data_IF_768312553090
#
_entry.id   IF_768312553090
#
_cell.length_a   1.000
_cell.length_b   1.000
_cell.length_c   1.000
_cell.angle_alpha   90.00
_cell.angle_beta   90.00
_cell.angle_gamma   90.00
#
_symmetry.space_group_name_H-M   'P 1'
#
loop_
_entity.id
_entity.type
_entity.pdbx_description
1 polymer ?
#
# COMPACT_ATOMS: atom_id res chain seq x y z
N UNK A 1 21.96 -39.95 15.14
CA UNK A 1 20.68 -38.74 14.97
C UNK A 1 21.90 -37.65 14.75
N UNK A 2 22.04 -36.78 13.62
CA UNK A 2 22.15 -35.36 13.76
C UNK A 2 20.83 -34.62 13.95
N UNK A 3 21.05 -33.97 14.95
CA UNK A 3 19.68 -32.89 15.17
C UNK A 3 20.03 -32.07 14.07
N UNK A 4 19.01 -31.07 13.40
CA UNK A 4 19.59 -30.29 12.35
C UNK A 4 19.06 -29.28 13.33
N UNK A 5 19.89 -28.31 13.71
CA UNK A 5 19.57 -27.47 14.42
C UNK A 5 18.57 -26.62 13.30
N UNK A 6 17.43 -26.29 13.52
CA UNK A 6 16.80 -25.37 12.91
C UNK A 6 16.96 -24.26 13.22
N UNK A 7 17.80 -23.45 12.09
CA UNK A 7 18.31 -21.36 12.76
C UNK A 7 17.08 -20.88 12.97
N UNK A 8 16.66 -19.98 14.10
CA UNK A 8 15.58 -19.14 14.23
C UNK A 8 14.71 -18.31 13.36
N UNK A 9 16.59 -17.91 11.82
CA UNK A 9 15.82 -17.51 10.72
C UNK A 9 15.05 -18.34 10.09
N UNK A 10 15.10 -19.68 9.93
CA UNK A 10 14.27 -20.53 8.97
C UNK A 10 13.31 -20.92 9.54
N UNK A 11 12.64 -20.97 11.00
CA UNK A 11 11.96 -21.23 11.43
C UNK A 11 10.65 -19.82 11.46
N UNK A 12 11.42 -18.44 11.12
CA UNK A 12 10.82 -17.33 11.22
C UNK A 12 10.67 -17.13 9.52
N UNK A 13 11.33 -17.79 8.87
CA UNK A 13 10.74 -17.70 7.66
C UNK A 13 9.68 -18.37 7.20
N UNK A 14 9.89 -20.02 7.59
CA UNK A 14 8.66 -20.93 7.74
C UNK A 14 7.30 -20.34 8.26
N UNK A 15 7.33 -19.51 8.89
CA UNK A 15 6.34 -18.86 9.61
C UNK A 15 5.75 -17.89 8.86
N UNK A 16 6.48 -17.32 8.26
CA UNK A 16 6.52 -16.18 7.01
C UNK A 16 5.67 -16.86 6.15
N UNK A 17 5.91 -18.07 5.49
CA UNK A 17 5.78 -18.10 4.29
C UNK A 17 4.10 -19.06 4.58
N UNK A 18 3.93 -19.47 6.00
CA UNK A 18 2.27 -19.73 6.30
C UNK A 18 1.51 -19.23 6.01
N UNK A 19 1.64 -17.74 6.73
CA UNK A 19 0.48 -16.88 6.04
C UNK A 19 0.05 -17.10 4.67
N UNK A 20 1.21 -16.26 4.06
CA UNK A 20 0.81 -16.40 2.36
C UNK A 20 0.63 -17.65 1.96
N UNK A 21 0.62 -18.67 2.34
CA UNK A 21 0.03 -20.23 1.85
C UNK A 21 -1.03 -20.56 1.97
N UNK A 22 -1.77 -19.38 3.68
CA UNK A 22 -3.25 -20.01 4.10
C UNK A 22 -3.82 -19.23 3.39
N UNK A 23 -3.40 -17.73 2.94
CA UNK A 23 -4.32 -16.82 2.20
C UNK A 23 -3.64 -16.95 0.44
N UNK A 24 -3.28 -18.17 0.18
CA UNK A 24 -3.67 -18.65 -1.15
C UNK A 24 -4.26 -17.67 -2.33
N UNK A 25 -3.51 -16.75 -2.68
CA UNK A 25 -4.20 -15.93 -3.71
C UNK A 25 -5.19 -16.55 -5.17
N UNK A 26 -4.69 -17.86 -5.47
CA UNK A 26 -5.63 -18.93 -6.32
C UNK A 26 -7.40 -18.65 -5.92
N UNK A 27 -6.88 -18.86 -4.14
CA UNK A 27 -8.28 -19.67 -3.53
C UNK A 27 -9.38 -18.50 -3.73
N UNK A 28 -8.86 -17.43 -3.85
CA UNK A 28 -9.54 -15.68 -3.64
C UNK A 28 -9.68 -14.87 -2.25
N UNK A 29 -8.82 -16.08 -1.36
CA UNK A 29 -9.47 -15.82 -0.27
C UNK A 29 -8.61 -14.06 0.26
N UNK A 30 -8.80 -13.47 1.27
CA UNK A 30 -8.61 -11.95 1.20
C UNK A 30 -8.42 -12.68 3.05
N UNK A 31 -6.95 -11.84 3.31
CA UNK A 31 -6.58 -11.97 4.67
C UNK A 31 -7.57 -10.82 5.69
N UNK A 32 -7.72 -10.96 6.30
CA UNK A 32 -8.61 -10.13 7.23
C UNK A 32 -8.43 -10.17 8.71
N UNK A 33 -8.18 -9.59 9.77
CA UNK A 33 -8.05 -9.61 10.97
C UNK A 33 -9.37 -9.12 12.08
N UNK A 34 -10.00 -8.02 11.63
CA UNK A 34 -11.34 -7.36 12.21
C UNK A 34 -12.67 -7.23 11.27
N UNK A 35 -13.37 -7.22 11.81
CA UNK A 35 -15.00 -7.13 10.68
C UNK A 35 -15.00 -5.83 10.63
N UNK A 36 -16.76 -5.14 9.98
CA UNK A 36 -17.05 -4.23 9.45
C UNK A 36 -17.48 -2.97 10.96
N UNK A 37 -17.63 -4.15 12.02
CA UNK A 37 -17.86 -3.35 13.35
C UNK A 37 -17.12 -3.52 14.66
N UNK A 38 -15.59 -3.60 13.70
CA UNK A 38 -14.34 -3.24 14.45
C UNK A 38 -13.98 -4.55 15.50
N UNK A 39 -14.77 -5.76 15.26
CA UNK A 39 -14.30 -7.06 16.16
C UNK A 39 -13.05 -7.64 15.39
N UNK A 40 -12.49 -8.22 16.33
CA UNK A 40 -11.15 -8.91 15.90
C UNK A 40 -11.81 -10.66 15.64
N UNK A 41 -11.70 -11.11 14.42
CA UNK A 41 -12.22 -12.09 14.38
C UNK A 41 -10.92 -13.60 13.69
N UNK A 42 -9.80 -13.13 14.00
CA UNK A 42 -8.56 -13.64 13.97
C UNK A 42 -7.56 -13.09 15.11
N UNK A 43 -7.71 -13.22 16.09
CA UNK A 43 -6.70 -13.15 17.54
C UNK A 43 -5.62 -13.00 17.30
N UNK A 44 -5.11 -14.24 16.75
CA UNK A 44 -3.78 -14.84 16.46
C UNK A 44 -3.02 -13.89 15.57
N UNK A 45 -4.18 -13.51 14.71
CA UNK A 45 -2.99 -12.68 13.84
C UNK A 45 -3.02 -10.90 14.03
N UNK A 46 -3.66 -10.87 15.57
CA UNK A 46 -3.41 -9.36 15.97
C UNK A 46 -2.36 -8.98 16.21
N UNK A 47 -1.58 -7.71 15.25
CA UNK A 47 -0.09 -7.57 15.14
C UNK A 47 0.07 -6.82 16.96
N UNK A 48 1.13 -7.26 17.30
CA UNK A 48 1.83 -6.58 18.75
C UNK A 48 1.65 -4.88 18.26
N UNK A 49 1.04 -4.39 18.29
CA UNK A 49 0.64 -2.92 18.63
C UNK A 49 0.66 -2.20 19.96
N UNK A 50 1.08 -1.32 20.57
CA UNK A 50 0.78 -0.47 22.15
C UNK A 50 -0.57 0.21 21.78
N UNK A 51 -1.07 0.26 22.61
CA UNK A 51 -2.31 1.63 23.10
C UNK A 51 -2.15 2.60 22.48
N UNK A 52 -1.01 3.07 22.53
CA UNK A 52 -0.69 4.58 22.55
C UNK A 52 -0.17 4.37 21.03
N UNK A 53 0.50 3.79 20.42
CA UNK A 53 0.54 3.43 18.77
C UNK A 53 -0.52 3.17 18.16
N UNK A 54 -1.34 2.14 18.67
CA UNK A 54 -2.80 2.33 17.71
C UNK A 54 -3.45 3.84 18.04
N UNK A 55 -3.80 4.46 19.18
CA UNK A 55 -4.15 5.84 19.23
C UNK A 55 -3.68 6.81 18.59
N UNK A 56 -2.00 6.69 18.07
CA UNK A 56 -1.65 7.37 17.26
C UNK A 56 -2.06 7.31 15.95
N UNK A 57 -1.83 5.96 15.53
CA UNK A 57 -2.41 5.19 13.98
C UNK A 57 -3.65 6.24 13.02
N UNK A 58 -4.71 5.79 14.39
CA UNK A 58 -5.90 6.23 14.23
C UNK A 58 -5.90 7.81 14.02
N UNK A 59 -5.36 8.48 14.90
CA UNK A 59 -4.99 10.02 14.75
C UNK A 59 -4.47 10.65 13.52
N UNK A 60 -3.65 9.67 13.18
CA UNK A 60 -2.65 10.13 11.68
C UNK A 60 -3.54 9.30 10.60
N UNK A 61 -4.73 8.40 10.74
CA UNK A 61 -5.43 8.10 9.67
C UNK A 61 -6.40 9.86 9.29
N UNK A 62 -6.89 10.06 10.54
CA UNK A 62 -8.09 10.83 11.03
C UNK A 62 -7.38 11.98 10.43
N UNK A 63 -6.58 12.65 10.37
CA UNK A 63 -5.49 13.78 10.14
C UNK A 63 -5.25 13.90 8.65
N UNK A 64 -5.18 12.48 7.92
CA UNK A 64 -4.53 12.47 6.40
C UNK A 64 -6.11 12.73 5.95
N UNK A 65 -7.30 12.05 7.02
CA UNK A 65 -8.87 12.40 5.97
C UNK A 65 -9.02 13.61 5.74
N UNK A 66 -8.64 14.80 7.49
CA UNK A 66 -9.69 16.16 7.30
C UNK A 66 -8.09 16.71 6.22
N UNK A 67 -7.15 16.24 5.90
CA UNK A 67 -6.45 17.08 5.11
C UNK A 67 -6.90 16.61 3.74
N UNK A 68 -7.12 15.33 3.37
CA UNK A 68 -7.83 15.22 1.96
C UNK A 68 -9.27 16.08 1.73
N UNK A 69 -10.10 16.14 2.52
CA UNK A 69 -11.18 16.73 2.60
C UNK A 69 -10.95 17.98 2.75
N UNK A 70 -10.36 18.89 3.29
CA UNK A 70 -9.32 20.36 3.07
C UNK A 70 -9.09 20.43 1.72
N UNK A 71 -8.28 19.91 0.95
CA UNK A 71 -7.37 19.58 -0.16
C UNK A 71 -8.48 19.78 -1.86
N UNK A 72 -9.28 19.03 -1.05
CA UNK A 72 -10.76 19.08 -1.97
C UNK A 72 -11.24 20.32 -2.23
N UNK A 73 -11.63 20.81 -0.97
CA UNK A 73 -12.59 22.41 -0.47
C UNK A 73 -11.51 23.41 -1.20
N UNK A 74 -10.24 22.96 -0.92
CA UNK A 74 -9.67 24.28 -1.81
C UNK A 74 -9.45 23.92 -2.97
N UNK A 75 -9.23 23.27 -3.82
CA UNK A 75 -9.69 22.71 -5.33
C UNK A 75 -11.16 23.35 -5.95
N UNK A 76 -12.07 23.54 -5.21
CA UNK A 76 -13.15 23.72 -5.30
C UNK A 76 -12.96 25.29 -5.67
N UNK A 77 -12.66 25.93 -4.45
CA UNK A 77 -12.31 27.22 -4.04
C UNK A 77 -11.02 27.88 -5.14
N UNK A 78 -10.81 27.55 -6.10
CA UNK A 78 -9.92 27.20 -7.15
C UNK A 78 -8.38 27.82 -6.91
N UNK A 79 -8.05 27.50 -5.25
CA UNK A 79 -6.68 27.69 -4.44
C UNK A 79 -5.82 26.88 -4.71
N UNK A 80 -6.12 25.29 -5.27
CA UNK A 80 -5.35 24.13 -5.52
C UNK A 80 -5.92 23.77 -7.15
N UNK A 81 -4.69 23.02 -7.82
CA UNK A 81 -5.27 22.55 -9.11
C UNK A 81 -5.63 21.01 -8.70
N UNK A 82 -5.65 19.96 -9.75
CA UNK A 82 -5.91 19.16 -10.14
C UNK A 82 -5.60 18.03 -8.50
N UNK A 83 -6.59 17.48 -7.98
CA UNK A 83 -6.27 16.71 -6.46
C UNK A 83 -6.96 15.57 -6.38
N UNK A 84 -5.94 14.22 -5.93
CA UNK A 84 -6.82 13.09 -6.27
C UNK A 84 -6.84 12.41 -4.89
N UNK A 85 -8.23 12.61 -4.17
CA UNK A 85 -8.47 12.35 -3.35
C UNK A 85 -8.19 10.74 -2.72
N UNK A 86 -8.24 10.80 -1.24
CA UNK A 86 -7.46 9.11 -0.66
C UNK A 86 -8.53 8.99 0.41
N UNK A 87 -9.93 9.52 0.36
CA UNK A 87 -10.84 9.13 1.01
C UNK A 87 -11.36 7.38 0.67
N UNK A 88 -11.36 6.65 1.92
CA UNK A 88 -11.49 5.42 1.75
C UNK A 88 -10.28 4.28 1.88
N UNK A 89 -9.22 5.07 1.51
CA UNK A 89 -7.69 4.26 1.72
C UNK A 89 -6.83 4.10 2.93
N UNK A 90 -7.16 5.42 3.76
CA UNK A 90 -6.67 5.53 5.14
C UNK A 90 -6.00 4.22 5.34
N UNK A 91 -6.41 3.24 5.89
CA UNK A 91 -5.42 1.80 6.27
C UNK A 91 -4.32 1.50 5.65
N UNK A 92 -4.19 1.53 4.53
CA UNK A 92 -3.20 1.48 3.44
C UNK A 92 -2.13 2.43 4.38
N UNK A 93 -2.37 3.52 4.07
CA UNK A 93 -1.73 4.34 4.20
C UNK A 93 -1.19 4.33 5.98
N UNK A 94 -1.40 4.04 7.02
CA UNK A 94 -1.63 4.09 8.58
C UNK A 94 -0.73 2.60 8.53
N UNK A 95 -0.98 1.58 7.80
CA UNK A 95 0.01 0.43 7.57
C UNK A 95 1.34 0.86 7.64
N UNK A 96 1.98 1.27 6.72
CA UNK A 96 2.71 1.75 6.10
C UNK A 96 3.44 2.80 7.27
N UNK A 97 2.47 3.82 7.71
CA UNK A 97 3.12 4.84 8.52
C UNK A 97 3.51 3.84 9.80
N UNK A 98 3.01 2.44 10.02
CA UNK A 98 3.22 1.77 11.76
C UNK A 98 4.28 1.05 11.29
N UNK A 99 4.66 0.53 9.92
CA UNK A 99 5.66 -0.88 9.98
C UNK A 99 7.08 -0.06 9.14
N UNK A 100 6.68 0.84 8.62
CA UNK A 100 7.86 1.42 7.59
C UNK A 100 9.03 2.62 8.31
N UNK A 101 10.06 2.05 8.35
CA UNK A 101 11.40 2.14 9.40
C UNK A 101 11.81 3.37 8.41
N UNK A 102 12.79 4.22 9.26
CA UNK A 102 13.38 5.57 8.57
C UNK A 102 13.89 5.26 7.53
N UNK A 103 15.23 4.27 7.96
CA UNK A 103 16.32 3.67 6.45
C UNK A 103 15.38 2.99 5.37
N UNK A 104 13.79 2.44 5.74
CA UNK A 104 13.58 1.94 4.51
C UNK A 104 13.31 2.99 3.28
N UNK A 105 12.93 2.46 1.99
CA UNK A 105 12.70 3.41 1.07
C UNK A 105 11.17 3.59 0.59
N UNK A 106 10.37 4.72 0.74
CA UNK A 106 9.31 4.63 0.17
C UNK A 106 9.23 5.18 -1.49
N UNK A 107 8.16 4.22 -2.06
CA UNK A 107 8.32 5.13 -3.85
C UNK A 107 6.55 5.24 -4.02
N UNK A 108 5.95 6.36 -3.95
CA UNK A 108 4.93 6.62 -4.16
C UNK A 108 4.07 6.77 -5.60
N UNK A 109 2.96 6.59 -5.76
CA UNK A 109 2.30 6.68 -6.46
C UNK A 109 1.28 8.41 -6.18
N UNK A 110 0.84 9.25 -7.15
CA UNK A 110 0.17 10.14 -6.58
C UNK A 110 -0.74 10.06 -5.86
N UNK A 111 -1.15 8.93 -4.96
CA UNK A 111 -2.54 9.00 -4.19
C UNK A 111 -2.15 8.69 -3.26
N UNK A 112 -1.05 8.89 -2.18
CA UNK A 112 -0.43 9.18 -0.94
C UNK A 112 -0.04 9.75 0.05
N UNK A 113 -1.13 10.58 0.76
CA UNK A 113 -0.94 11.64 1.55
C UNK A 113 -0.86 11.26 2.32
N UNK A 114 -1.42 9.96 3.63
CA UNK A 114 -1.14 9.31 4.48
C UNK A 114 0.19 8.69 4.32
N UNK A 115 0.68 8.45 3.42
CA UNK A 115 1.93 8.01 3.69
C UNK A 115 3.20 8.81 3.66
N UNK A 116 3.00 9.67 2.83
CA UNK A 116 4.18 10.88 2.31
C UNK A 116 4.07 11.29 3.76
N UNK A 117 3.16 11.76 4.47
CA UNK A 117 3.37 12.03 5.83
C UNK A 117 3.90 11.15 7.18
N UNK A 118 3.52 10.20 6.57
CA UNK A 118 4.17 9.13 7.62
C UNK A 118 5.51 9.23 7.07
N UNK A 119 6.07 9.13 6.14
CA UNK A 119 7.23 8.79 5.84
C UNK A 119 8.38 10.62 6.21
N UNK A 120 7.38 11.56 7.00
CA UNK A 120 8.21 12.85 6.95
C UNK A 120 8.06 13.73 6.61
N UNK A 121 7.25 13.78 5.12
CA UNK A 121 6.71 15.29 4.33
C UNK A 121 5.82 15.79 5.26
N UNK A 122 5.66 17.26 5.16
CA UNK A 122 4.97 18.11 5.80
C UNK A 122 3.33 18.02 4.88
N UNK A 123 2.84 18.58 5.79
CA UNK A 123 1.42 19.06 4.75
C UNK A 123 0.92 20.27 3.85
N UNK A 124 2.61 21.38 4.22
CA UNK A 124 2.76 22.29 3.43
C UNK A 124 3.69 21.98 2.39
N UNK A 125 4.73 21.01 2.23
CA UNK A 125 5.46 20.73 0.76
C UNK A 125 4.09 19.44 -0.02
N UNK A 126 3.55 18.80 0.62
CA UNK A 126 2.53 18.20 -0.27
C UNK A 126 1.63 18.87 -0.84
N UNK A 127 1.08 20.08 -0.04
CA UNK A 127 0.12 21.16 -0.50
C UNK A 127 0.67 21.77 -1.90
N UNK A 128 1.99 22.37 -1.45
CA UNK A 128 2.70 23.31 -2.82
C UNK A 128 2.87 22.46 -3.79
N UNK A 129 3.07 21.10 -3.39
CA UNK A 129 2.82 20.22 -4.86
C UNK A 129 1.95 20.70 -5.65
N UNK A 130 0.92 20.41 -5.29
CA UNK A 130 -0.61 20.30 -6.06
C UNK A 130 -1.46 21.59 -5.78
N UNK A 131 -0.83 22.58 -5.64
CA UNK A 131 -0.33 24.23 -6.24
C UNK A 131 0.45 24.57 -6.80
N UNK A 132 0.84 23.29 -7.72
CA UNK A 132 1.60 23.76 -8.88
C UNK A 132 3.30 24.50 -8.60
N UNK A 133 3.90 24.24 -7.46
CA UNK A 133 4.88 24.66 -6.72
C UNK A 133 6.12 24.24 -6.45
N UNK A 134 7.19 24.51 -7.46
CA UNK A 134 8.56 23.32 -7.41
C UNK A 134 9.21 22.99 -6.03
N UNK A 135 9.22 23.87 -5.15
CA UNK A 135 9.52 23.47 -3.44
C UNK A 135 8.41 21.83 -3.10
N UNK A 136 7.47 21.70 -3.61
CA UNK A 136 6.63 20.61 -3.16
C UNK A 136 7.01 19.55 -3.95
N UNK A 137 8.37 19.10 -4.68
CA UNK A 137 8.92 17.95 -5.30
C UNK A 137 9.90 17.21 -4.33
N UNK A 138 10.17 18.60 -3.09
CA UNK A 138 11.30 17.85 -1.86
C UNK A 138 10.56 18.19 -0.60
N UNK A 139 10.77 16.84 -0.08
CA UNK A 139 10.19 16.76 1.22
C UNK A 139 11.33 16.62 2.09
N UNK A 140 11.80 17.83 2.74
CA UNK A 140 12.91 18.27 4.05
C UNK A 140 13.13 17.27 4.76
N UNK A 141 12.02 16.54 5.18
CA UNK A 141 12.34 15.88 6.54
C UNK A 141 12.05 14.58 6.09
N UNK A 142 11.99 13.78 5.18
CA UNK A 142 11.76 12.65 5.01
C UNK A 142 12.81 11.87 3.87
N UNK A 143 13.28 11.37 4.48
CA UNK A 143 14.57 10.25 4.50
C UNK A 143 13.91 9.26 3.12
N UNK A 144 15.31 8.84 2.70
CA UNK A 144 14.79 7.71 1.49
C UNK A 144 13.46 7.32 1.12
N UNK A 145 12.82 8.92 0.18
CA UNK A 145 11.54 8.87 -0.57
C UNK A 145 11.77 9.57 -1.94
N UNK A 146 10.69 8.85 -3.37
CA UNK A 146 11.05 9.28 -4.26
C UNK A 146 9.52 10.40 -4.56
N UNK A 147 9.83 11.30 -4.91
CA UNK A 147 8.97 12.02 -5.52
C UNK A 147 7.76 11.74 -5.71
N UNK A 148 6.86 11.97 -5.43
CA UNK A 148 4.95 12.16 -6.09
C UNK A 148 5.45 12.11 -7.73
N UNK A 149 4.77 10.81 -8.09
CA UNK A 149 4.71 10.14 -9.19
C UNK A 149 3.83 10.13 -9.98
N UNK A 150 3.20 10.67 -11.06
CA UNK A 150 1.88 10.75 -12.02
C UNK A 150 2.00 9.90 -12.94
N UNK A 151 2.96 9.35 -13.83
CA UNK A 151 3.30 8.57 -14.71
C UNK A 151 3.28 7.04 -13.77
N UNK A 152 2.33 6.43 -14.18
CA UNK A 152 1.32 5.11 -13.54
C UNK A 152 2.71 3.83 -13.95
N UNK A 153 2.89 3.59 -12.53
CA UNK A 153 3.51 2.35 -13.21
C UNK A 153 4.91 2.53 -12.76
N UNK A 154 5.64 3.92 -13.69
CA UNK A 154 7.01 4.27 -13.65
C UNK A 154 7.79 4.01 -12.41
N UNK A 155 7.45 4.48 -11.32
CA UNK A 155 8.19 4.63 -10.23
C UNK A 155 8.41 2.88 -9.89
N UNK A 156 7.68 2.18 -10.11
CA UNK A 156 7.98 0.50 -9.73
C UNK A 156 9.71 0.04 -10.28
N UNK A 157 9.87 0.49 -11.77
CA UNK A 157 11.42 0.58 -12.09
C UNK A 157 12.38 1.06 -11.58
N UNK A 158 12.19 2.49 -10.50
CA UNK A 158 12.97 3.05 -9.43
C UNK A 158 13.29 2.08 -8.05
N UNK A 159 12.00 1.50 -7.70
CA UNK A 159 11.73 0.70 -6.81
C UNK A 159 13.01 -0.50 -6.59
N UNK A 160 12.54 -1.52 -8.04
CA UNK A 160 13.20 -2.47 -8.21
C UNK A 160 15.08 -1.92 -8.63
N UNK A 161 14.96 -0.86 -8.78
CA UNK A 161 16.76 -0.44 -8.60
C UNK A 161 17.12 -0.07 -7.51
N UNK A 162 16.21 0.51 -6.58
CA UNK A 162 16.52 0.50 -5.87
C UNK A 162 16.96 -0.50 -4.52
N UNK A 163 16.06 -1.70 -4.65
CA UNK A 163 16.15 -2.93 -3.94
C UNK A 163 16.86 -3.69 -4.47
N UNK A 164 17.21 -3.27 -5.69
CA UNK A 164 18.69 -3.73 -6.53
C UNK A 164 20.19 -3.78 -5.58
N UNK A 165 19.94 -2.17 -5.83
CA UNK A 165 20.98 -1.16 -4.53
C UNK A 165 21.31 -1.53 -3.44
N UNK A 166 20.27 -1.81 -2.33
CA UNK A 166 19.81 -2.16 -0.78
C UNK A 166 20.62 -3.32 -0.72
N UNK A 167 20.62 -4.41 -2.32
CA UNK A 167 21.11 -5.72 -2.01
C UNK A 167 22.48 -5.95 -2.10
N UNK A 168 22.72 -5.01 -3.24
CA UNK A 168 24.14 -5.31 -3.54
C UNK A 168 25.02 -4.23 -2.17
N UNK A 169 24.81 -3.35 -1.67
CA UNK A 169 25.65 -2.84 -0.83
C UNK A 169 25.26 -3.46 0.62
N UNK A 170 24.56 -4.77 1.03
CA UNK A 170 24.25 -5.53 2.20
C UNK A 170 23.54 -4.46 3.09
N UNK A 171 22.83 -3.31 3.13
CA UNK A 171 21.93 -2.58 3.39
C UNK A 171 20.61 -3.53 4.24
N UNK A 172 20.34 -2.78 5.58
CA UNK A 172 19.02 -3.31 6.49
C UNK A 172 17.90 -2.96 6.29
N UNK A 173 17.64 -2.81 4.54
CA UNK A 173 16.57 -1.93 4.19
C UNK A 173 15.64 -2.15 3.66
N UNK A 174 14.47 -2.18 3.52
CA UNK A 174 13.22 -2.46 1.95
C UNK A 174 12.40 -1.53 1.73
N UNK A 175 12.56 -1.46 -0.07
CA UNK A 175 11.67 -1.04 -0.75
C UNK A 175 9.89 -0.97 -0.71
N UNK A 176 8.99 -0.34 -0.05
CA UNK A 176 7.73 0.01 -0.30
C UNK A 176 7.35 1.12 -1.87
N UNK A 177 6.93 0.13 -2.11
CA UNK A 177 6.55 0.48 -3.60
C UNK A 177 5.26 0.97 -4.01
N UNK A 178 4.74 1.56 -4.57
CA UNK A 178 2.69 1.43 -3.97
C UNK A 178 2.13 1.86 -5.88
N UNK A 179 1.07 0.96 -5.97
CA UNK A 179 0.03 1.22 -7.12
C UNK A 179 -0.85 0.71 -7.33
N UNK A 180 -1.87 1.36 -7.89
CA UNK A 180 -3.29 1.05 -8.13
C UNK A 180 -3.70 -0.05 -9.13
N UNK A 181 -4.67 -0.58 -9.25
CA UNK A 181 -5.39 -1.81 -9.82
C UNK A 181 -4.71 -1.39 -11.12
N UNK A 182 -5.44 -0.24 -11.68
CA UNK A 182 -5.29 0.20 -13.06
C UNK A 182 -3.57 -0.02 -13.26
N UNK A 183 -3.05 0.73 -12.68
CA UNK A 183 -1.55 0.20 -13.16
C UNK A 183 -0.56 -0.79 -13.50
N UNK A 184 -1.74 -2.17 -12.66
CA UNK A 184 -0.96 -3.69 -12.86
C UNK A 184 -0.91 -4.10 -14.04
N UNK A 185 -1.80 -3.14 -14.96
CA UNK A 185 -1.79 -3.59 -16.27
C UNK A 185 -0.56 -2.77 -17.43
N UNK A 186 0.07 -1.96 -16.82
CA UNK A 186 0.95 -1.60 -17.39
C UNK A 186 2.32 -2.54 -17.43
N UNK A 187 2.81 -2.01 -18.59
CA UNK A 187 4.45 -3.12 -19.09
C UNK A 187 5.49 -2.86 -17.68
N UNK A 188 5.54 -1.77 -17.03
CA UNK A 188 6.49 -1.84 -16.07
C UNK A 188 6.08 -1.56 -14.92
N UNK A 189 4.60 -2.66 -14.93
CA UNK A 189 4.88 -3.41 -13.44
C UNK A 189 5.21 -4.53 -13.62
N UNK A 190 5.30 -5.28 -14.67
CA UNK A 190 5.39 -6.75 -15.18
C UNK A 190 7.29 -6.69 -14.92
N UNK A 191 7.48 -5.68 -15.88
CA UNK A 191 8.72 -5.23 -15.84
C UNK A 191 9.63 -5.33 -14.21
N UNK A 192 8.94 -4.32 -13.76
CA UNK A 192 9.80 -4.03 -12.15
C UNK A 192 9.59 -5.00 -11.04
N UNK A 193 8.66 -5.91 -11.36
CA UNK A 193 8.14 -6.86 -10.96
C UNK A 193 9.31 -8.50 -10.86
N UNK A 194 9.62 -8.67 -12.28
CA UNK A 194 10.39 -9.72 -12.42
C UNK A 194 11.61 -9.43 -12.20
N UNK A 195 11.98 -8.02 -12.51
CA UNK A 195 13.30 -7.37 -12.24
C UNK A 195 13.61 -7.81 -10.64
N UNK A 196 12.99 -7.26 -9.81
CA UNK A 196 13.27 -7.31 -8.29
C UNK A 196 13.01 -8.92 -8.14
N UNK A 197 12.48 -9.81 -8.68
CA UNK A 197 12.10 -10.91 -8.32
C UNK A 197 13.55 -12.25 -9.00
N UNK A 198 14.02 -11.73 -9.48
CA UNK A 198 15.18 -12.28 -10.58
C UNK A 198 16.69 -11.87 -9.85
N UNK A 199 16.62 -10.63 -9.45
CA UNK A 199 17.32 -10.17 -8.50
C UNK A 199 17.11 -10.45 -6.61
N UNK A 200 16.18 -11.06 -6.48
CA UNK A 200 16.17 -11.12 -5.02
C UNK A 200 16.04 -9.95 -4.17
N UNK A 201 15.34 -8.52 -5.07
CA UNK A 201 15.97 -7.39 -4.19
C UNK A 201 14.49 -7.20 -3.14
N UNK A 202 14.62 -6.52 -1.96
CA UNK A 202 13.79 -6.16 -1.32
C UNK A 202 13.05 -5.69 -1.08
N UNK A 203 11.77 -5.59 -2.16
CA UNK A 203 10.91 -4.96 -2.45
C UNK A 203 9.33 -5.61 -2.00
N UNK A 204 8.32 -4.44 -1.20
CA UNK A 204 7.23 -4.80 -1.22
C UNK A 204 6.57 -4.19 -2.49
N UNK A 205 5.45 -4.76 -3.10
CA UNK A 205 5.03 -4.04 -3.79
C UNK A 205 3.26 -4.44 -3.20
N UNK A 206 2.91 -2.52 -3.35
CA UNK A 206 1.84 -2.81 -2.31
C UNK A 206 0.95 -2.22 -3.42
N UNK A 207 -0.36 -2.88 -4.15
CA UNK A 207 -1.40 -2.48 -4.91
C UNK A 207 -2.37 -2.35 -4.59
N UNK A 208 -2.96 -0.93 -4.37
CA UNK A 208 -4.36 -0.65 -4.06
C UNK A 208 -5.09 -0.93 -4.68
N UNK A 209 -5.66 -1.73 -4.48
CA UNK A 209 -7.03 -2.69 -5.73
C UNK A 209 -8.20 -1.61 -5.09
N UNK A 210 -8.76 -0.03 -5.35
CA UNK A 210 -9.99 0.32 -5.04
C UNK A 210 -10.56 0.24 -6.30
N UNK A 211 -10.85 -0.59 -6.70
CA UNK A 211 -11.75 -1.35 -7.55
C UNK A 211 -12.13 -0.42 -8.94
N UNK A 212 -11.27 0.74 -8.92
CA UNK A 212 -11.71 1.45 -10.41
C UNK A 212 -10.16 2.26 -10.52
N UNK A 213 -9.96 2.23 -11.62
CA UNK A 213 -8.82 2.67 -12.80
C UNK A 213 -9.56 4.35 -13.27
N UNK A 214 -9.59 5.36 -12.87
CA UNK A 214 -10.11 6.22 -13.43
C UNK A 214 -12.32 5.91 -13.57
N UNK A 215 -12.59 5.62 -14.09
CA UNK A 215 -14.05 5.28 -14.91
C UNK A 215 -13.82 4.14 -14.72
N UNK A 216 -13.17 2.90 -15.07
CA UNK A 216 -13.00 1.38 -16.00
C UNK A 216 -13.04 0.55 -14.40
N UNK A 217 -13.80 -0.19 -14.37
CA UNK A 217 -13.82 -0.95 -12.98
C UNK A 217 -12.85 -1.99 -13.10
N UNK A 218 -12.43 -2.28 -11.96
CA UNK A 218 -11.43 -4.09 -11.77
C UNK A 218 -11.53 -4.55 -13.09
N UNK A 219 -12.57 -5.15 -13.43
CA UNK A 219 -13.30 -6.75 -13.60
C UNK A 219 -12.96 -6.14 -15.07
N UNK A 220 -12.77 -5.08 -15.89
CA UNK A 220 -12.23 -4.72 -16.58
C UNK A 220 -10.50 -4.36 -17.10
N UNK A 221 -9.72 -4.30 -16.14
CA UNK A 221 -8.06 -4.41 -15.90
C UNK A 221 -8.00 -5.67 -16.57
N UNK A 222 -8.57 -6.55 -15.50
CA UNK A 222 -7.65 -8.15 -15.59
C UNK A 222 -8.91 -9.21 -15.53
N UNK A 223 -8.72 -10.53 -16.22
CA UNK A 223 -9.37 -11.78 -16.19
C UNK A 223 -8.86 -12.27 -15.20
N UNK A 224 -7.50 -12.15 -14.62
CA UNK A 224 -7.11 -12.91 -13.12
C UNK A 224 -8.16 -12.33 -11.65
N UNK A 225 -9.11 -13.47 -11.29
CA UNK A 225 -9.58 -14.22 -10.04
C UNK A 225 -9.58 -12.62 -8.60
N UNK A 226 -8.17 -12.10 -8.71
CA UNK A 226 -7.53 -11.08 -8.22
C UNK A 226 -6.13 -10.63 -8.28
N UNK A 227 -5.54 -9.13 -8.03
CA UNK A 227 -4.16 -9.05 -8.28
C UNK A 227 -2.95 -9.31 -7.93
N UNK A 228 -3.35 -10.47 -6.60
CA UNK A 228 -2.28 -11.18 -5.93
C UNK A 228 -2.02 -12.06 -6.56
N UNK A 229 -2.58 -12.88 -7.78
CA UNK A 229 -2.67 -14.03 -8.19
C UNK A 229 -1.25 -14.16 -9.47
N UNK A 230 -0.76 -12.58 -9.63
CA UNK A 230 -0.14 -12.25 -10.88
C UNK A 230 1.60 -12.85 -10.11
N UNK A 231 2.05 -12.52 -8.34
CA UNK A 231 2.88 -12.86 -8.16
C UNK A 231 3.53 -14.70 -8.68
N UNK A 232 2.43 -14.69 -9.03
CA UNK A 232 3.03 -16.73 -9.23
C UNK A 232 3.91 -16.78 -10.98
N UNK A 233 3.03 -15.54 -11.69
CA UNK A 233 4.51 -15.50 -13.04
C UNK A 233 5.66 -14.97 -12.87
N UNK A 234 5.76 -14.53 -11.84
CA UNK A 234 7.51 -13.60 -11.11
C UNK A 234 8.18 -14.75 -10.24
N UNK A 235 7.37 -15.58 -9.80
CA UNK A 235 7.82 -17.14 -8.71
C UNK A 235 7.79 -16.32 -7.05
N UNK A 236 6.73 -15.31 -7.15
CA UNK A 236 7.62 -14.28 -5.83
C UNK A 236 5.73 -14.75 -5.00
N UNK A 237 5.82 -14.62 -3.51
CA UNK A 237 5.15 -14.73 -2.47
C UNK A 237 3.81 -13.77 -3.22
N UNK A 238 2.54 -13.89 -2.44
CA UNK A 238 1.84 -12.82 -3.58
C UNK A 238 0.23 -12.93 -2.10
N UNK A 239 -0.56 -11.91 -1.82
CA UNK A 239 -1.39 -12.10 -0.92
C UNK A 239 -2.37 -10.89 -0.93
N UNK A 240 -3.57 -11.68 -0.90
CA UNK A 240 -4.77 -10.39 -0.66
C UNK A 240 -5.23 -9.97 0.64
N UNK A 241 -5.21 -8.85 0.87
CA UNK A 241 -5.72 -8.55 2.31
C UNK A 241 -6.75 -7.01 2.18
N UNK A 242 -7.35 -7.09 3.36
CA UNK A 242 -8.22 -6.13 3.71
C UNK A 242 -7.70 -4.92 3.83
N UNK A 243 -7.66 -4.05 2.41
CA UNK A 243 -6.43 -2.42 3.27
C UNK A 243 -7.73 -1.70 3.27
N UNK A 244 -8.76 -2.06 4.09
CA UNK A 244 -9.19 -1.35 5.16
C UNK A 244 -9.02 -1.49 6.52
N UNK A 245 -8.68 -2.71 6.70
CA UNK A 245 -8.35 -3.10 8.08
C UNK A 245 -6.86 -3.11 8.60
N UNK A 246 -6.54 -2.10 9.37
CA UNK A 246 -5.36 -1.62 9.91
C UNK A 246 -4.56 -2.51 10.62
N UNK A 247 -5.73 -3.56 11.46
CA UNK A 247 -4.26 -4.82 12.17
C UNK A 247 -3.71 -5.59 10.59
N UNK A 248 -4.92 -6.18 9.59
CA UNK A 248 -4.15 -6.67 8.84
C UNK A 248 -3.30 -6.37 8.25
N UNK A 249 -3.31 -5.11 7.49
CA UNK A 249 -2.31 -4.20 6.79
C UNK A 249 -0.70 -4.30 7.46
N UNK A 250 -1.05 -4.12 8.77
CA UNK A 250 0.42 -4.27 9.89
C UNK A 250 1.10 -5.49 9.79
N UNK A 251 -0.26 -6.33 10.38
CA UNK A 251 0.23 -8.04 9.92
C UNK A 251 1.30 -7.88 8.28
N UNK A 252 0.79 -8.09 7.57
CA UNK A 252 0.69 -8.63 6.24
C UNK A 252 2.35 -7.79 5.82
N UNK A 253 2.58 -5.96 5.79
CA UNK A 253 3.63 -5.30 5.91
C UNK A 253 4.39 -5.82 6.36
N UNK A 254 4.13 -6.00 7.79
CA UNK A 254 5.31 -6.31 8.92
C UNK A 254 5.95 -7.42 8.27
N UNK A 255 5.37 -8.73 7.59
CA UNK A 255 5.64 -10.09 7.27
C UNK A 255 6.02 -10.36 6.02
N UNK A 256 5.74 -9.07 5.17
CA UNK A 256 6.20 -9.06 3.78
C UNK A 256 7.61 -7.86 3.80
N UNK A 257 7.93 -7.40 4.85
CA UNK A 257 9.28 -6.47 4.97
C UNK A 257 10.12 -7.58 5.51
N UNK A 258 9.95 -8.21 6.88
CA UNK A 258 10.54 -8.73 7.16
C UNK A 258 11.30 -10.25 6.39
N UNK A 259 10.15 -10.53 5.66
CA UNK A 259 10.87 -11.57 3.99
C UNK A 259 11.83 -11.16 3.00
N UNK A 260 11.15 -9.52 2.71
CA UNK A 260 12.44 -8.98 1.90
C UNK A 260 13.59 -8.64 2.06
N UNK A 261 13.46 -8.47 3.96
CA UNK A 261 14.66 -7.91 4.17
C UNK A 261 15.64 -8.68 4.80
N UNK A 262 15.04 -10.14 5.08
CA UNK A 262 16.04 -11.66 5.16
C UNK A 262 16.77 -11.55 3.82
N UNK A 263 16.19 -10.98 2.50
CA UNK A 263 17.04 -11.78 1.37
C UNK A 263 16.18 -12.53 0.65
N UNK A 264 14.99 -12.86 0.85
CA UNK A 264 14.44 -13.71 -0.38
C UNK A 264 13.91 -13.50 -1.47
N UNK A 265 13.56 -12.34 -1.57
CA UNK A 265 13.65 -11.28 -2.46
C UNK A 265 11.81 -10.37 -2.15
N UNK A 266 11.28 -10.05 -3.48
CA UNK A 266 10.64 -9.24 -3.40
C UNK A 266 8.67 -9.93 -2.75
N UNK A 267 8.07 -9.12 -2.35
CA UNK A 267 6.97 -9.68 -2.04
C UNK A 267 5.76 -8.67 -3.00
N UNK A 268 4.15 -9.38 -3.31
CA UNK A 268 3.34 -8.95 -4.09
C UNK A 268 2.33 -8.57 -3.14
N UNK A 269 1.51 -7.35 -2.28
CA UNK A 269 0.41 -7.06 -1.44
C UNK A 269 -1.00 -6.64 -2.24
N UNK A 270 -1.58 -7.55 -2.32
CA UNK A 270 -2.70 -6.76 -3.41
C UNK A 270 -4.05 -5.85 -1.61
N UNK A 271 -3.91 -4.80 -1.39
CA UNK A 271 -4.64 -4.01 -0.12
C UNK A 271 -5.79 -3.91 -0.96
N UNK A 272 -6.94 -4.55 -0.90
CA UNK A 272 -8.01 -4.61 -1.38
C UNK A 272 -8.93 -3.61 -0.82
N UNK A 273 -9.35 -2.32 -1.16
CA UNK A 273 -10.10 -1.16 -1.18
C UNK A 273 -11.36 -0.78 -1.72
N UNK A 274 -11.74 0.87 -1.61
CA UNK A 274 -12.89 1.35 -2.62
C UNK A 274 -11.97 2.71 -2.33
N UNK A 275 -12.07 3.46 -3.72
CA UNK A 275 -12.09 4.34 -3.79
C UNK A 275 -12.88 5.41 -3.66
N UNK A 276 -13.53 5.80 -2.39
CA UNK A 276 -15.33 6.28 -1.84
C UNK A 276 -15.34 7.98 -2.72
N UNK A 277 -14.02 8.28 -2.89
CA UNK A 277 -13.73 9.77 -3.50
C UNK A 277 -14.10 9.60 -5.02
N UNK A 278 -14.21 10.74 -5.72
CA UNK A 278 -13.67 11.07 -7.20
C UNK A 278 -11.93 10.72 -7.73
N UNK A 279 -11.81 10.14 -8.98
CA UNK A 279 -10.66 9.83 -9.62
C UNK A 279 -9.59 10.82 -9.22
N UNK A 280 -10.15 12.03 -9.64
CA UNK A 280 -9.49 13.21 -9.23
C UNK A 280 -10.91 14.62 -9.10
N UNK A 281 -10.66 15.30 -8.36
CA UNK A 281 -11.28 16.93 -8.58
C UNK A 281 -11.77 16.77 -9.68
N UNK A 282 -11.16 16.67 -11.10
CA UNK A 282 -12.14 16.83 -12.29
C UNK A 282 -12.55 15.65 -12.86
N UNK A 283 -12.92 14.35 -11.72
CA UNK A 283 -14.01 13.53 -12.10
C UNK A 283 -15.09 13.68 -11.77
N UNK A 284 -16.23 13.17 -12.48
CA UNK A 284 -17.72 12.80 -11.68
C UNK A 284 -18.18 11.26 -11.55
N UNK A 285 -17.64 10.32 -10.45
CA UNK A 285 -18.10 9.06 -10.19
C UNK A 285 -20.03 8.93 -10.68
N UNK A 286 -20.47 9.44 -10.48
CA UNK A 286 -21.74 9.68 -10.48
C UNK A 286 -22.34 8.97 -11.85
N UNK A 287 -21.54 9.15 -12.90
CA UNK A 287 -21.46 8.49 -14.56
C UNK A 287 -20.95 7.21 -14.63
N UNK A 288 -20.90 6.07 -13.64
CA UNK A 288 -19.84 5.13 -14.02
C UNK A 288 -20.43 4.08 -12.60
N UNK A 289 -20.78 4.42 -11.43
CA UNK A 289 -20.97 4.18 -10.43
C UNK A 289 -22.00 3.99 -9.87
N UNK A 290 -22.71 3.22 -8.88
CA UNK A 290 -24.07 3.48 -8.39
C UNK A 290 -24.25 3.48 -7.35
N UNK A 291 -25.21 4.15 -6.46
CA UNK A 291 -25.28 4.37 -5.19
C UNK A 291 -25.05 3.27 -4.11
N UNK A 292 -25.71 1.89 -5.00
CA UNK A 292 -25.82 0.58 -3.61
C UNK A 292 -24.56 0.27 -3.58
N UNK A 293 -23.85 0.33 -4.66
CA UNK A 293 -22.34 -0.04 -4.31
C UNK A 293 -21.46 0.63 -3.59
N UNK A 294 -21.78 2.33 -3.68
CA UNK A 294 -21.21 2.92 -2.87
C UNK A 294 -21.65 2.85 -1.39
N UNK A 295 -22.67 2.61 -0.63
CA UNK A 295 -23.55 2.59 0.38
C UNK A 295 -22.65 1.16 0.91
N UNK A 296 -23.15 -0.18 0.02
CA UNK A 296 -22.05 -0.98 0.71
C UNK A 296 -20.87 -1.14 1.10
N UNK A 297 -19.70 0.16 0.33
CA UNK A 297 -18.61 0.14 0.57
C UNK A 297 -18.40 1.17 1.51
N UNK A 298 -19.02 1.34 1.54
CA UNK A 298 -19.12 3.11 2.69
C UNK A 298 -19.22 2.19 4.14
N UNK A 299 -19.78 0.78 4.68
CA UNK A 299 -19.80 0.12 5.83
C UNK A 299 -17.95 -0.66 5.98
N UNK A 300 -17.55 -0.65 4.63
CA UNK A 300 -15.73 -0.77 5.09
C UNK A 300 -14.93 0.32 5.62
N UNK A 301 -15.40 1.85 5.61
CA UNK A 301 -14.60 2.54 6.47
C UNK A 301 -13.84 2.69 7.38
N UNK A 302 -12.17 2.61 7.41
CA UNK A 302 -11.04 1.95 7.88
C UNK A 302 -11.53 2.86 9.10
N UNK A 303 -11.58 4.07 9.01
CA UNK A 303 -11.87 4.96 10.31
C UNK A 303 -12.58 4.71 11.38
N UNK A 304 -14.18 4.06 10.84
CA UNK A 304 -15.25 3.81 11.86
C UNK A 304 -14.79 2.83 11.85
N UNK A 305 -14.23 1.66 11.59
CA UNK A 305 -13.87 -0.03 11.59
C UNK A 305 -12.93 0.18 12.68
N UNK A 306 -11.87 1.21 13.22
CA UNK A 306 -10.95 1.06 14.00
C UNK A 306 -11.05 1.61 15.29
#
# INVERSE_FOLDING_TARGET
MKRTVINDHSVKTMNLLKLFSEYNPLDDKMFQVMDNEGRVQEPKYLPEISSERLIKAYKDMLFARTADLMAVSYQRQGRMYTYPPNFGQEAISGGLAVVMRDEDWFVPAFRELGAWLAKGATLKEVFLYFVGYEDGTVFKNAKNILPISVPIASQLQHAAGLGYSIRYKNEDSVVYAVVGDGGTSEGDFSEAVNFASVWKAPVVFVVQNNQYAISVPFKMQTSSVNVAVKSYAYGIPGIKVDGNDLFAMVKVLNEASEYARAGNGPVLVEAFTYRRGSHTTSDDPTKYRTKDEEEMMAATDPIDRL
#
